data_IF_801858379159
#
_entry.id   IF_801858379159
#
_cell.length_a   1.000
_cell.length_b   1.000
_cell.length_c   1.000
_cell.angle_alpha   90.00
_cell.angle_beta   90.00
_cell.angle_gamma   90.00
#
_symmetry.space_group_name_H-M   'P 1'
#
loop_
_entity.id
_entity.type
_entity.pdbx_description
1 polymer ?
#
# COMPACT_ATOMS: atom_id res chain seq x y z
N UNK A 1 11.20 25.54 0.56
CA UNK A 1 11.72 27.16 0.36
C UNK A 1 12.54 26.77 -1.14
N UNK A 2 12.60 27.59 -1.95
CA UNK A 2 13.26 28.17 -2.88
C UNK A 2 14.08 29.24 -2.59
N UNK A 3 15.17 29.50 -3.23
CA UNK A 3 16.30 31.01 -3.41
C UNK A 3 16.55 30.95 -4.78
N UNK A 4 17.04 31.96 -5.88
CA UNK A 4 16.93 32.27 -6.88
C UNK A 4 16.99 30.25 -7.77
N UNK A 5 16.00 30.03 -7.46
CA UNK A 5 15.52 28.76 -7.95
C UNK A 5 16.28 27.16 -7.87
N UNK A 6 17.18 27.45 -6.36
CA UNK A 6 18.24 26.62 -5.54
C UNK A 6 17.01 26.11 -5.06
N UNK A 7 17.10 25.20 -4.28
CA UNK A 7 15.90 24.00 -3.22
C UNK A 7 16.98 24.75 -1.57
N UNK A 8 16.66 25.61 -0.96
CA UNK A 8 17.30 25.79 0.72
C UNK A 8 16.50 24.69 1.67
N UNK A 9 15.36 25.43 2.07
CA UNK A 9 14.78 24.25 2.84
C UNK A 9 13.24 23.69 2.30
N UNK A 10 13.38 22.28 2.54
CA UNK A 10 12.50 21.77 2.12
C UNK A 10 11.33 20.67 3.03
N UNK A 11 11.68 20.95 4.40
CA UNK A 11 11.52 20.14 5.60
C UNK A 11 10.85 20.80 6.09
N UNK A 12 9.20 20.02 6.43
CA UNK A 12 8.30 20.95 6.90
C UNK A 12 8.23 21.42 7.84
N UNK A 13 9.58 20.11 9.27
CA UNK A 13 10.10 20.35 10.43
C UNK A 13 10.01 21.79 10.98
N UNK A 14 11.44 21.90 10.13
CA UNK A 14 11.97 23.68 9.90
C UNK A 14 10.83 24.63 9.10
N UNK A 15 10.52 24.10 8.14
CA UNK A 15 8.90 25.41 7.53
C UNK A 15 8.18 25.80 8.84
N UNK A 16 7.94 24.70 9.32
CA UNK A 16 7.51 25.48 10.64
C UNK A 16 7.55 25.84 11.53
N UNK A 17 8.77 26.23 11.83
CA UNK A 17 9.66 27.16 12.60
C UNK A 17 9.48 28.44 12.01
N UNK A 18 10.04 28.65 10.60
CA UNK A 18 10.00 29.53 10.13
C UNK A 18 8.84 30.00 9.88
N UNK A 19 8.06 29.80 9.63
CA UNK A 19 6.33 30.13 9.42
C UNK A 19 5.56 29.11 10.44
N UNK A 20 5.04 29.90 11.72
CA UNK A 20 4.55 29.61 12.58
C UNK A 20 2.95 29.29 12.02
N UNK A 21 2.33 27.78 12.32
CA UNK A 21 0.88 27.96 11.93
C UNK A 21 -0.24 28.95 12.53
N UNK A 22 -0.80 29.83 11.93
CA UNK A 22 -2.21 30.60 12.19
C UNK A 22 -3.16 30.05 13.27
N UNK A 23 -2.63 30.15 14.70
CA UNK A 23 -3.86 29.88 15.66
C UNK A 23 -4.72 31.07 15.97
N UNK A 24 -6.03 30.97 16.24
CA UNK A 24 -7.28 31.96 16.09
C UNK A 24 -7.08 33.47 16.91
N UNK A 25 -6.54 32.74 17.96
CA UNK A 25 -6.28 33.74 19.11
C UNK A 25 -5.14 34.86 18.53
N UNK A 26 -4.23 34.25 18.39
CA UNK A 26 -2.64 34.65 17.72
C UNK A 26 -2.56 35.35 16.52
N UNK A 27 -3.96 35.18 15.66
CA UNK A 27 -4.61 35.78 14.15
C UNK A 27 -4.93 37.31 14.61
N UNK A 28 -6.05 37.41 15.68
CA UNK A 28 -6.74 38.38 16.23
C UNK A 28 -5.72 39.15 16.91
N UNK A 29 -3.98 38.82 17.82
CA UNK A 29 -3.30 39.42 18.00
C UNK A 29 -2.29 40.16 17.43
N UNK A 30 -2.11 39.38 16.16
CA UNK A 30 -1.28 40.12 15.22
C UNK A 30 -1.59 41.21 14.14
N UNK A 31 -3.44 40.81 13.98
CA UNK A 31 -3.71 42.06 13.57
C UNK A 31 -4.02 43.01 14.80
N UNK A 32 -3.55 43.26 15.65
CA UNK A 32 -3.92 44.41 16.65
C UNK A 32 -2.26 44.55 16.88
N UNK A 33 -1.73 43.91 16.46
CA UNK A 33 -0.20 44.64 16.92
C UNK A 33 0.78 44.42 15.95
N UNK A 34 0.11 44.75 14.48
CA UNK A 34 0.91 44.52 13.52
C UNK A 34 2.77 44.25 13.58
N UNK A 35 2.56 42.89 13.93
CA UNK A 35 3.65 41.56 13.86
C UNK A 35 3.43 40.50 13.13
N UNK A 36 4.28 40.12 12.74
CA UNK A 36 4.64 39.42 11.08
C UNK A 36 4.53 37.75 12.12
N UNK A 37 4.33 36.58 11.11
CA UNK A 37 4.45 35.64 11.66
C UNK A 37 5.96 34.91 10.97
N UNK A 38 6.47 35.74 10.88
CA UNK A 38 8.02 35.23 10.17
C UNK A 38 8.65 35.37 11.27
N UNK A 39 9.55 34.02 11.79
CA UNK A 39 10.49 34.69 13.27
C UNK A 39 11.50 35.13 12.73
N UNK A 40 12.07 36.30 13.63
CA UNK A 40 12.99 36.92 13.31
C UNK A 40 15.04 36.01 14.01
N UNK A 41 14.26 34.74 14.45
CA UNK A 41 15.44 34.00 14.67
C UNK A 41 15.38 32.60 13.55
N UNK A 42 16.91 32.55 13.16
CA UNK A 42 16.84 31.39 12.59
C UNK A 42 16.84 30.25 13.32
N UNK A 43 15.64 29.20 12.32
CA UNK A 43 15.74 27.78 12.83
C UNK A 43 17.27 27.25 13.42
N UNK A 44 17.36 27.20 14.59
CA UNK A 44 18.40 26.10 15.19
C UNK A 44 19.26 25.01 14.00
N UNK A 45 17.87 24.25 13.59
CA UNK A 45 18.23 23.33 12.54
C UNK A 45 18.49 23.77 11.63
N UNK A 46 18.64 24.82 10.68
CA UNK A 46 19.22 25.26 9.49
C UNK A 46 21.04 25.10 9.46
N UNK A 47 21.66 25.28 10.15
CA UNK A 47 23.17 24.38 10.73
C UNK A 47 23.48 23.57 11.51
N UNK A 48 22.51 22.80 11.93
CA UNK A 48 22.42 21.24 12.35
C UNK A 48 22.73 20.30 11.47
N UNK A 49 23.66 19.36 11.93
CA UNK A 49 23.46 18.26 11.02
C UNK A 49 22.48 17.51 11.26
N UNK A 50 21.26 17.74 11.77
CA UNK A 50 20.36 16.80 11.88
C UNK A 50 19.18 17.97 11.48
N UNK A 51 18.78 18.50 10.08
CA UNK A 51 18.19 19.68 9.85
C UNK A 51 16.41 19.13 10.20
N UNK A 52 16.13 17.97 9.34
CA UNK A 52 14.91 17.29 9.89
C UNK A 52 14.51 17.09 11.31
N UNK A 53 14.97 17.50 12.48
CA UNK A 53 14.62 17.52 13.96
C UNK A 53 15.11 18.97 15.06
N UNK A 54 13.88 19.00 15.54
CA UNK A 54 14.05 20.59 16.05
C UNK A 54 14.91 19.74 17.36
N UNK A 55 15.35 20.78 18.14
CA UNK A 55 15.77 20.67 19.52
C UNK A 55 14.68 20.83 20.34
N UNK A 56 14.88 20.07 21.28
CA UNK A 56 14.35 20.31 22.67
C UNK A 56 12.69 19.93 22.63
N UNK A 57 11.95 19.34 21.96
CA UNK A 57 10.81 18.54 20.88
C UNK A 57 10.78 18.08 22.60
N UNK A 58 9.05 18.26 23.41
CA UNK A 58 8.62 17.63 24.72
C UNK A 58 7.40 17.27 24.62
N UNK A 59 6.94 15.75 24.91
CA UNK A 59 5.78 15.03 25.11
C UNK A 59 5.89 14.34 26.27
N UNK A 60 4.67 14.86 26.80
CA UNK A 60 3.95 13.76 27.91
C UNK A 60 3.97 12.44 28.18
N UNK A 61 3.61 11.88 26.95
CA UNK A 61 3.70 10.43 26.58
C UNK A 61 4.67 10.02 25.19
N UNK A 62 5.59 9.66 25.47
CA UNK A 62 7.02 9.27 24.65
C UNK A 62 6.44 7.97 24.07
N UNK A 63 5.91 8.03 22.66
CA UNK A 63 5.58 7.02 21.48
C UNK A 63 6.35 7.00 20.38
N UNK A 64 6.57 5.55 19.93
CA UNK A 64 6.94 5.77 18.43
C UNK A 64 6.47 4.53 17.61
N UNK A 65 5.58 4.33 16.69
CA UNK A 65 5.15 3.67 15.90
C UNK A 65 5.40 3.32 14.21
N UNK A 66 5.71 2.04 13.95
CA UNK A 66 6.14 1.68 12.71
C UNK A 66 5.35 1.10 11.85
N UNK A 67 4.41 1.28 10.65
CA UNK A 67 3.84 0.87 9.83
C UNK A 67 4.12 0.29 9.10
N UNK A 68 4.40 -0.84 8.37
CA UNK A 68 5.02 -1.61 7.15
C UNK A 68 3.70 -2.00 6.34
N UNK A 69 3.80 -1.16 5.23
CA UNK A 69 2.69 -1.32 4.09
C UNK A 69 3.46 -1.65 2.82
N UNK A 70 2.76 -2.86 2.42
CA UNK A 70 2.85 -3.52 1.17
C UNK A 70 2.06 -3.34 0.07
N UNK A 71 2.19 -3.27 -1.14
CA UNK A 71 1.31 -3.72 -2.17
C UNK A 71 1.85 -4.90 -3.17
N UNK A 72 1.37 -6.08 -3.36
CA UNK A 72 1.38 -7.14 -4.21
C UNK A 72 0.93 -7.18 -5.49
N UNK A 73 1.77 -7.14 -6.43
CA UNK A 73 1.66 -7.29 -7.78
C UNK A 73 1.87 -8.64 -8.02
N UNK A 74 0.74 -9.31 -8.99
CA UNK A 74 1.05 -10.91 -9.16
C UNK A 74 0.32 -11.13 -10.26
N UNK A 75 1.04 -12.03 -11.17
CA UNK A 75 0.22 -12.66 -12.18
C UNK A 75 0.05 -14.29 -11.51
N UNK A 76 -1.17 -14.70 -11.72
CA UNK A 76 -1.26 -15.95 -11.52
C UNK A 76 -2.03 -16.82 -12.83
N UNK A 77 -1.68 -17.74 -13.51
CA UNK A 77 -2.07 -18.44 -14.45
C UNK A 77 -3.38 -19.33 -14.33
N UNK A 78 -4.33 -20.28 -15.42
CA UNK A 78 -4.99 -20.57 -15.25
C UNK A 78 -4.79 -22.28 -14.04
N UNK A 79 -4.03 -22.09 -13.92
CA UNK A 79 -3.40 -23.67 -13.35
C UNK A 79 -3.93 -22.93 -11.38
N UNK A 80 -3.27 -22.11 -11.61
CA UNK A 80 -3.28 -21.51 -10.10
C UNK A 80 -1.54 -21.04 -9.42
N UNK A 81 -0.60 -21.61 -10.74
CA UNK A 81 0.48 -21.34 -10.24
C UNK A 81 0.67 -19.67 -10.68
N UNK A 82 1.80 -19.19 -9.68
CA UNK A 82 2.27 -17.34 -9.47
C UNK A 82 3.58 -17.71 -10.98
N UNK A 83 3.11 -16.85 -11.83
CA UNK A 83 3.68 -16.50 -13.24
C UNK A 83 4.72 -15.64 -12.29
N UNK A 84 4.32 -14.45 -12.05
CA UNK A 84 4.93 -13.66 -11.99
C UNK A 84 4.37 -12.97 -10.09
N UNK A 85 5.54 -12.37 -9.36
CA UNK A 85 4.87 -11.54 -8.26
C UNK A 85 5.84 -10.55 -7.83
N UNK A 86 5.40 -9.20 -7.05
CA UNK A 86 6.69 -8.41 -6.24
C UNK A 86 5.87 -7.40 -5.73
N UNK A 87 6.44 -7.52 -5.07
CA UNK A 87 5.97 -6.33 -3.64
C UNK A 87 6.37 -5.34 -3.83
N UNK A 88 5.86 -4.28 -3.32
CA UNK A 88 6.02 -2.87 -3.33
C UNK A 88 5.63 -2.41 -1.80
N UNK A 89 6.75 -1.97 -0.99
CA UNK A 89 6.57 -1.70 0.15
C UNK A 89 7.25 -0.23 1.24
N UNK A 90 6.86 -0.38 1.84
CA UNK A 90 7.20 1.03 3.12
C UNK A 90 6.70 1.31 4.15
N UNK A 91 7.91 2.03 4.70
CA UNK A 91 7.55 2.09 6.44
C UNK A 91 7.39 3.56 6.69
N UNK A 92 6.10 3.46 6.96
CA UNK A 92 5.57 4.93 7.78
C UNK A 92 5.69 5.00 9.18
N UNK A 93 6.04 5.80 9.64
CA UNK A 93 6.50 5.71 11.08
C UNK A 93 5.62 7.40 11.65
N UNK A 94 5.08 7.21 12.87
CA UNK A 94 4.57 8.42 13.64
C UNK A 94 5.58 8.63 15.05
N UNK A 95 6.18 9.39 15.44
CA UNK A 95 7.00 9.78 16.15
C UNK A 95 6.81 10.91 16.97
N UNK A 96 6.25 10.47 17.99
CA UNK A 96 6.72 11.67 19.18
C UNK A 96 7.51 11.24 20.40
N UNK A 97 8.49 11.69 20.61
CA UNK A 97 9.47 11.36 21.00
C UNK A 97 10.10 12.80 21.32
N UNK A 98 10.33 12.94 23.15
CA UNK A 98 11.12 14.10 23.46
C UNK A 98 12.85 14.19 23.09
N UNK A 99 13.25 15.39 23.07
CA UNK A 99 14.77 15.70 22.97
C UNK A 99 14.97 15.17 21.62
N UNK A 100 16.29 14.46 21.73
CA UNK A 100 17.08 14.10 20.33
C UNK A 100 17.55 12.38 20.45
N UNK A 101 16.18 11.13 20.22
CA UNK A 101 16.11 10.13 19.90
C UNK A 101 17.04 9.81 19.06
N UNK A 102 18.14 8.98 19.30
CA UNK A 102 18.98 7.69 18.29
C UNK A 102 18.27 6.51 18.53
N UNK A 103 17.61 6.59 17.32
CA UNK A 103 17.33 4.59 16.82
C UNK A 103 17.46 4.29 16.28
N UNK A 104 18.26 2.82 16.24
CA UNK A 104 18.55 1.57 15.97
C UNK A 104 17.45 0.50 15.39
N UNK A 105 17.27 0.22 14.47
CA UNK A 105 16.72 -0.95 14.23
C UNK A 105 17.08 -1.59 13.54
N UNK A 106 16.45 -3.13 13.29
CA UNK A 106 17.18 -3.98 12.69
C UNK A 106 15.88 -5.08 12.19
N UNK A 107 16.01 -5.83 11.63
CA UNK A 107 15.04 -6.74 10.73
C UNK A 107 15.24 -8.42 10.78
N UNK A 108 14.29 -8.83 11.11
CA UNK A 108 14.76 -10.49 10.93
C UNK A 108 15.96 -11.29 9.69
N UNK A 109 15.39 -10.41 8.92
CA UNK A 109 16.32 -10.62 7.57
C UNK A 109 16.24 -9.16 6.52
N UNK A 110 17.48 -8.64 7.05
CA UNK A 110 17.40 -7.69 5.54
C UNK A 110 17.83 -7.74 4.20
N UNK A 111 18.22 -8.72 4.03
CA UNK A 111 18.71 -9.70 2.43
C UNK A 111 17.33 -9.34 1.52
N UNK A 112 16.25 -9.37 2.54
CA UNK A 112 14.87 -9.45 1.60
C UNK A 112 14.65 -8.08 0.99
N UNK A 113 15.49 -7.36 1.10
CA UNK A 113 14.94 -6.21 0.84
C UNK A 113 15.93 -5.81 -1.06
N UNK A 114 15.25 -6.12 -2.26
CA UNK A 114 15.80 -5.82 -3.39
C UNK A 114 16.54 -4.34 -4.06
N UNK A 115 15.87 -3.49 -3.08
CA UNK A 115 16.11 -2.30 -3.46
C UNK A 115 15.18 -1.62 -2.60
N UNK A 116 15.72 -0.63 -2.29
CA UNK A 116 15.33 1.05 -0.94
C UNK A 116 15.81 2.06 -1.03
N UNK A 117 14.79 2.96 -1.19
CA UNK A 117 15.53 4.17 -0.89
C UNK A 117 14.74 4.27 1.14
N UNK A 118 15.49 5.44 1.73
CA UNK A 118 15.48 5.83 2.52
C UNK A 118 15.20 7.42 3.00
N UNK A 119 14.35 7.91 3.50
CA UNK A 119 14.46 9.09 4.88
C UNK A 119 15.76 9.70 4.67
N UNK A 120 16.36 10.91 4.63
CA UNK A 120 17.38 11.48 4.75
C UNK A 120 18.13 11.55 6.03
N UNK A 121 16.88 11.20 7.35
CA UNK A 121 17.51 10.54 8.43
C UNK A 121 18.18 10.09 9.08
N UNK A 122 18.27 8.34 7.61
CA UNK A 122 18.84 7.26 7.92
C UNK A 122 20.20 7.32 7.80
N UNK A 123 21.25 6.84 8.59
CA UNK A 123 22.64 6.94 8.16
C UNK A 123 22.76 5.56 7.25
N UNK A 124 22.86 5.90 6.10
CA UNK A 124 23.31 5.10 4.94
C UNK A 124 24.86 4.26 4.97
N UNK A 125 25.55 5.00 5.44
CA UNK A 125 27.21 4.36 5.52
C UNK A 125 26.74 3.19 6.44
N UNK A 126 25.89 2.83 7.70
CA UNK A 126 25.53 2.20 8.56
C UNK A 126 24.63 0.89 8.17
N UNK A 127 23.64 1.38 7.28
CA UNK A 127 23.17 0.50 6.91
C UNK A 127 24.17 -0.52 5.83
N UNK A 128 24.82 0.69 5.06
CA UNK A 128 25.53 -0.63 4.12
C UNK A 128 26.84 -1.20 4.69
N UNK A 129 27.15 -1.09 6.07
CA UNK A 129 28.27 -2.08 6.07
C UNK A 129 27.79 -3.04 7.56
N UNK A 130 26.22 -2.90 8.27
CA UNK A 130 26.25 -3.03 9.52
C UNK A 130 24.94 -3.81 9.15
N UNK A 131 24.07 -3.51 8.05
CA UNK A 131 22.42 -3.56 7.56
C UNK A 131 21.61 -3.40 9.34
N UNK A 132 22.39 -2.25 9.74
CA UNK A 132 21.62 -1.54 10.77
C UNK A 132 21.09 -0.32 10.22
N UNK A 133 19.30 -0.15 10.73
CA UNK A 133 18.38 1.40 10.00
C UNK A 133 18.74 1.77 11.38
N UNK A 134 20.19 3.02 11.30
CA UNK A 134 20.27 4.23 12.11
C UNK A 134 19.63 5.03 12.01
N UNK A 135 19.67 5.82 12.58
CA UNK A 135 18.37 7.08 12.75
C UNK A 135 17.77 8.13 13.51
N UNK A 136 18.14 9.41 13.58
CA UNK A 136 17.60 10.34 14.42
C UNK A 136 16.03 11.00 13.88
N UNK A 137 14.76 10.29 14.05
CA UNK A 137 13.54 10.41 13.39
C UNK A 137 13.33 11.89 13.73
N UNK A 138 12.43 12.95 12.02
CA UNK A 138 11.60 13.31 12.65
C UNK A 138 10.65 13.44 13.64
N UNK A 139 10.23 14.65 13.51
CA UNK A 139 9.07 14.72 14.94
C UNK A 139 7.61 14.70 13.74
N UNK A 140 6.85 13.53 14.48
CA UNK A 140 5.73 13.68 13.56
C UNK A 140 5.37 12.39 12.98
N UNK A 141 4.25 12.69 11.95
CA UNK A 141 4.54 11.03 10.87
C UNK A 141 5.25 11.43 9.13
N UNK A 142 5.77 10.79 8.95
CA UNK A 142 6.92 10.50 8.02
C UNK A 142 7.05 9.02 7.55
N UNK A 143 7.43 9.31 6.23
CA UNK A 143 8.55 7.69 5.60
C UNK A 143 9.39 7.78 5.71
N UNK A 144 9.92 6.50 6.62
CA UNK A 144 11.21 5.79 7.12
C UNK A 144 12.24 5.68 5.61
N UNK A 145 11.62 4.37 4.98
CA UNK A 145 11.99 4.07 3.97
C UNK A 145 10.78 3.19 3.24
N UNK A 146 11.10 3.06 1.90
CA UNK A 146 10.50 2.68 0.56
C UNK A 146 11.44 1.45 -0.15
N UNK A 147 10.69 0.19 0.08
CA UNK A 147 11.81 -1.22 -0.21
C UNK A 147 10.89 -1.75 -1.69
N UNK A 148 11.69 -2.84 -2.36
CA UNK A 148 10.88 -3.72 -3.37
C UNK A 148 11.77 -4.89 -3.56
N UNK A 149 10.61 -5.91 -3.35
CA UNK A 149 10.80 -7.24 -3.44
C UNK A 149 10.47 -7.84 -5.20
N UNK A 150 11.68 -7.76 -5.71
CA UNK A 150 11.55 -8.49 -7.04
C UNK A 150 10.93 -9.98 -7.20
N UNK A 151 11.05 -10.48 -8.12
CA UNK A 151 10.31 -12.02 -8.81
C UNK A 151 11.34 -12.82 -8.02
N UNK A 152 12.76 -12.82 -8.14
CA UNK A 152 13.35 -13.68 -7.74
C UNK A 152 13.02 -14.20 -6.02
N UNK A 153 12.33 -13.18 -5.28
CA UNK A 153 12.06 -13.87 -4.13
C UNK A 153 10.50 -14.80 -4.25
N UNK A 154 10.48 -16.07 -3.44
CA UNK A 154 8.98 -16.82 -3.62
C UNK A 154 7.91 -15.93 -3.13
N UNK A 155 7.01 -15.04 -3.30
CA UNK A 155 6.20 -14.29 -3.06
C UNK A 155 4.87 -15.63 -2.39
N UNK A 156 4.21 -15.23 -1.57
CA UNK A 156 3.37 -16.15 -1.00
C UNK A 156 1.87 -15.50 -1.07
N UNK A 157 1.12 -15.27 -2.57
CA UNK A 157 0.47 -15.39 -2.30
C UNK A 157 -1.16 -15.79 -1.64
N UNK A 158 -2.05 -14.45 -1.14
CA UNK A 158 -2.33 -14.66 0.03
C UNK A 158 -3.62 -15.36 -0.06
N UNK A 159 -3.75 -15.46 -1.36
CA UNK A 159 -5.81 -16.11 -1.92
C UNK A 159 -5.31 -16.68 -3.72
N UNK A 160 -6.73 -17.57 -3.37
CA UNK A 160 -6.81 -17.88 -4.91
C UNK A 160 -8.07 -18.24 -5.36
N UNK A 161 -7.98 -18.24 -6.83
CA UNK A 161 -9.25 -17.98 -6.78
C UNK A 161 -9.77 -19.14 -8.22
N UNK A 162 -10.63 -19.69 -7.60
CA UNK A 162 -11.03 -21.53 -8.43
C UNK A 162 -12.12 -21.01 -9.14
N UNK A 163 -11.62 -20.69 -10.65
CA UNK A 163 -12.61 -20.68 -12.05
C UNK A 163 -12.84 -21.70 -12.64
N UNK A 164 -14.67 -21.33 -13.54
CA UNK A 164 -15.06 -21.92 -14.44
C UNK A 164 -15.66 -21.47 -14.98
N UNK A 165 -15.13 -20.56 -16.48
CA UNK A 165 -15.70 -20.32 -17.65
C UNK A 165 -15.87 -20.77 -18.35
N UNK A 166 -17.09 -21.01 -19.22
CA UNK A 166 -17.10 -21.19 -20.23
C UNK A 166 -18.06 -20.55 -21.14
N UNK A 167 -18.15 -20.55 -22.56
CA UNK A 167 -19.23 -20.01 -24.02
C UNK A 167 -19.33 -21.10 -24.63
N UNK A 168 -20.54 -21.33 -24.89
CA UNK A 168 -20.92 -22.32 -25.42
C UNK A 168 -22.05 -21.41 -26.98
N UNK A 169 -21.49 -22.05 -28.09
CA UNK A 169 -21.95 -21.45 -29.68
C UNK A 169 -23.43 -21.80 -29.73
N UNK A 170 -23.61 -22.68 -29.27
CA UNK A 170 -25.45 -22.94 -30.13
C UNK A 170 -26.40 -22.13 -29.26
N UNK A 171 -26.70 -22.09 -28.28
CA UNK A 171 -28.15 -21.68 -27.65
C UNK A 171 -27.85 -20.22 -26.88
N UNK A 172 -26.54 -19.79 -27.54
CA UNK A 172 -25.83 -18.48 -27.08
C UNK A 172 -25.77 -18.26 -25.55
N UNK A 173 -24.88 -19.40 -24.75
CA UNK A 173 -25.27 -19.41 -23.62
C UNK A 173 -23.69 -19.68 -22.92
N UNK A 174 -23.72 -19.21 -22.09
CA UNK A 174 -22.34 -19.16 -21.13
C UNK A 174 -22.37 -19.75 -19.85
N UNK A 175 -21.46 -20.06 -18.82
CA UNK A 175 -21.71 -20.15 -17.56
C UNK A 175 -20.56 -19.77 -16.80
N UNK A 176 -20.70 -19.07 -15.34
CA UNK A 176 -19.69 -18.71 -14.78
C UNK A 176 -19.76 -19.66 -13.28
N UNK A 177 -18.27 -20.06 -12.74
CA UNK A 177 -18.58 -20.57 -11.43
C UNK A 177 -17.42 -19.85 -10.66
N UNK A 178 -17.22 -19.41 -9.73
CA UNK A 178 -15.86 -18.41 -9.11
C UNK A 178 -16.12 -18.90 -7.72
N UNK A 179 -15.13 -19.02 -7.10
CA UNK A 179 -14.87 -19.77 -5.92
C UNK A 179 -13.41 -18.91 -5.05
N UNK A 180 -13.53 -18.27 -4.33
CA UNK A 180 -11.95 -16.94 -3.64
C UNK A 180 -12.51 -18.51 -2.37
N UNK A 181 -11.24 -18.23 -2.46
CA UNK A 181 -10.66 -19.03 -0.77
C UNK A 181 -8.63 -18.42 -0.73
N UNK A 182 -8.57 -18.40 0.66
CA UNK A 182 -7.45 -17.76 1.49
C UNK A 182 -6.37 -19.32 1.21
N UNK A 183 -5.11 -18.81 0.61
CA UNK A 183 -3.50 -19.40 0.89
C UNK A 183 -3.03 -20.04 1.48
N UNK A 184 -2.24 -18.64 2.02
CA UNK A 184 -1.56 -18.29 2.84
C UNK A 184 -1.53 -17.20 3.36
N UNK A 185 -2.52 -17.12 4.22
CA UNK A 185 -2.61 -15.85 5.14
C UNK A 185 -2.42 -15.50 6.69
N UNK A 186 -1.73 -16.63 7.18
CA UNK A 186 -1.12 -16.91 8.34
C UNK A 186 -2.47 -16.79 9.69
N UNK A 187 -3.49 -17.15 9.04
CA UNK A 187 -4.41 -17.32 10.18
C UNK A 187 -5.24 -16.22 10.20
N UNK A 188 -4.78 -14.83 9.68
CA UNK A 188 -5.64 -13.27 9.08
C UNK A 188 -6.45 -13.94 8.55
N UNK A 189 -7.23 -12.81 8.79
CA UNK A 189 -8.58 -12.59 8.07
C UNK A 189 -8.23 -11.40 6.74
N UNK A 190 -8.91 -12.24 5.47
CA UNK A 190 -9.47 -11.25 4.74
C UNK A 190 -10.10 -10.60 4.16
N UNK A 191 -10.07 -9.30 4.08
CA UNK A 191 -11.29 -7.82 3.71
C UNK A 191 -10.94 -7.69 2.92
N UNK A 192 -12.51 -6.78 2.32
CA UNK A 192 -12.67 -6.03 0.68
C UNK A 192 -12.30 -6.51 -0.20
N UNK A 193 -12.56 -7.87 -0.09
CA UNK A 193 -12.34 -8.55 -1.29
C UNK A 193 -13.14 -8.22 -2.63
N UNK A 194 -13.07 -7.79 -3.33
CA UNK A 194 -13.53 -7.70 -4.69
C UNK A 194 -12.75 -7.92 -5.82
N UNK A 195 -13.68 -8.59 -6.90
CA UNK A 195 -13.52 -9.32 -7.86
C UNK A 195 -13.77 -8.08 -9.45
N UNK A 196 -13.05 -8.11 -10.60
CA UNK A 196 -13.60 -7.13 -11.29
C UNK A 196 -13.08 -8.37 -12.86
N UNK A 197 -14.17 -8.52 -13.77
CA UNK A 197 -13.91 -8.97 -14.58
C UNK A 197 -14.30 -8.10 -15.80
N UNK A 198 -13.62 -7.97 -16.71
CA UNK A 198 -14.04 -7.12 -18.14
C UNK A 198 -14.47 -8.32 -18.79
N UNK A 199 -16.11 -8.29 -19.17
CA UNK A 199 -16.65 -9.16 -20.44
C UNK A 199 -16.07 -9.25 -21.63
N UNK A 200 -15.96 -10.59 -22.57
CA UNK A 200 -15.64 -9.70 -24.08
C UNK A 200 -17.19 -9.29 -24.02
N UNK A 201 -16.90 -8.88 -25.54
CA UNK A 201 -18.00 -8.21 -26.27
C UNK A 201 -19.70 -9.27 -26.83
N UNK A 202 -18.98 -10.50 -26.45
CA UNK A 202 -20.55 -11.24 -26.91
C UNK A 202 -21.08 -11.90 -25.52
N UNK A 203 -21.06 -11.09 -24.36
CA UNK A 203 -21.94 -10.63 -23.48
C UNK A 203 -22.52 -10.11 -23.13
N UNK A 204 -23.88 -10.15 -23.27
CA UNK A 204 -24.89 -9.39 -22.93
C UNK A 204 -25.36 -8.88 -21.93
N UNK A 205 -25.70 -10.04 -21.20
CA UNK A 205 -25.67 -9.70 -19.51
C UNK A 205 -25.20 -11.13 -18.79
N UNK A 206 -25.52 -10.46 -17.55
CA UNK A 206 -24.32 -11.86 -16.36
C UNK A 206 -25.35 -12.06 -15.24
N UNK A 207 -26.18 -13.66 -15.48
CA UNK A 207 -27.37 -14.00 -14.65
C UNK A 207 -26.86 -14.40 -13.66
N UNK A 208 -26.31 -14.21 -12.50
CA UNK A 208 -25.23 -14.65 -11.33
C UNK A 208 -26.08 -14.72 -10.17
N UNK A 209 -25.51 -15.72 -9.31
CA UNK A 209 -26.28 -15.73 -7.85
C UNK A 209 -24.81 -15.59 -6.92
N UNK A 210 -24.41 -14.63 -6.33
CA UNK A 210 -23.44 -14.79 -5.23
C UNK A 210 -24.43 -15.67 -3.81
N UNK A 211 -23.51 -16.28 -3.35
CA UNK A 211 -23.53 -17.07 -2.26
C UNK A 211 -23.14 -16.08 -1.01
N UNK A 212 -21.98 -14.89 -1.31
CA UNK A 212 -22.24 -14.10 -0.02
C UNK A 212 -21.58 -12.94 -1.18
N UNK A 213 -22.14 -11.50 -0.36
CA UNK A 213 -21.47 -10.05 -0.96
C UNK A 213 -22.51 -10.01 -2.28
N UNK A 214 -22.47 -9.04 -2.94
CA UNK A 214 -22.80 -8.05 -4.18
C UNK A 214 -22.16 -8.47 -5.34
N UNK A 215 -23.05 -8.81 -6.28
CA UNK A 215 -22.52 -8.57 -7.44
C UNK A 215 -23.47 -7.29 -8.74
N UNK A 216 -22.18 -7.14 -9.67
CA UNK A 216 -23.45 -5.77 -10.54
C UNK A 216 -22.21 -5.64 -11.85
N UNK A 217 -23.04 -5.81 -12.85
CA UNK A 217 -22.84 -6.13 -14.39
C UNK A 217 -23.48 -4.76 -15.11
N UNK A 218 -22.49 -4.09 -15.34
CA UNK A 218 -22.41 -2.74 -16.36
C UNK A 218 -22.60 -3.68 -17.99
N UNK A 219 -23.92 -3.57 -18.67
CA UNK A 219 -23.84 -3.96 -20.02
C UNK A 219 -22.64 -2.68 -20.66
N UNK A 220 -22.58 -1.55 -20.38
CA UNK A 220 -22.11 -0.60 -21.35
C UNK A 220 -20.57 -0.62 -21.55
N UNK A 221 -20.37 -0.82 -19.76
CA UNK A 221 -18.64 -0.72 -19.95
C UNK A 221 -18.11 -2.04 -19.92
N UNK A 222 -19.26 -3.23 -19.86
CA UNK A 222 -19.02 -5.23 -19.49
C UNK A 222 -18.27 -5.36 -18.60
N UNK A 223 -17.98 -4.10 -17.50
CA UNK A 223 -17.40 -4.35 -16.14
C UNK A 223 -18.27 -5.27 -15.09
N UNK A 224 -17.91 -6.70 -14.88
CA UNK A 224 -18.45 -7.43 -13.78
C UNK A 224 -17.64 -7.21 -12.73
N UNK A 225 -18.65 -6.90 -11.55
CA UNK A 225 -17.83 -6.86 -10.35
C UNK A 225 -18.60 -7.31 -9.22
N UNK A 226 -17.91 -8.14 -8.60
CA UNK A 226 -18.34 -8.95 -7.17
C UNK A 226 -17.76 -8.59 -6.00
N UNK A 227 -18.51 -7.65 -5.00
CA UNK A 227 -17.73 -7.25 -3.61
C UNK A 227 -17.88 -8.68 -3.04
N UNK A 228 -17.52 -9.04 -2.27
CA UNK A 228 -17.32 -10.05 -1.62
C UNK A 228 -17.25 -9.80 -0.34
N UNK A 229 -16.78 -8.93 0.01
CA UNK A 229 -16.35 -8.69 1.75
C UNK A 229 -15.25 -9.03 2.36
N UNK A 230 -15.63 -10.09 3.31
CA UNK A 230 -14.71 -10.87 4.49
C UNK A 230 -14.52 -11.99 4.17
N UNK A 231 -13.46 -12.49 3.86
CA UNK A 231 -13.20 -14.48 3.53
C UNK A 231 -12.71 -14.66 4.95
N UNK A 232 -13.28 -16.09 5.02
CA UNK A 232 -13.33 -17.46 6.34
C UNK A 232 -12.86 -18.29 5.52
N UNK A 233 -12.23 -19.24 6.54
CA UNK A 233 -11.60 -20.76 5.71
C UNK A 233 -12.68 -21.79 5.91
N UNK A 234 -13.77 -20.83 7.13
CA UNK A 234 -15.14 -21.85 7.23
C UNK A 234 -15.97 -22.22 5.77
N UNK A 235 -16.08 -21.31 5.05
CA UNK A 235 -17.29 -20.85 3.92
C UNK A 235 -16.87 -20.27 3.09
N UNK A 236 -16.48 -20.77 2.33
CA UNK A 236 -15.81 -20.10 1.05
C UNK A 236 -16.84 -19.57 -0.24
N UNK A 237 -16.40 -17.86 -0.44
CA UNK A 237 -17.59 -17.62 -0.50
C UNK A 237 -17.49 -17.87 -2.74
N UNK A 238 -18.78 -17.96 -3.23
CA UNK A 238 -18.94 -18.31 -4.00
C UNK A 238 -19.68 -17.78 -5.38
N UNK A 239 -19.72 -17.26 -6.53
CA UNK A 239 -20.35 -16.65 -7.56
C UNK A 239 -20.76 -17.48 -8.70
N UNK A 240 -21.76 -18.01 -8.89
CA UNK A 240 -22.64 -18.86 -9.76
C UNK A 240 -23.43 -18.54 -10.76
N UNK A 241 -23.83 -18.94 -12.10
CA UNK A 241 -24.70 -18.49 -13.37
C UNK A 241 -24.37 -18.65 -14.50
N UNK A 242 -25.37 -18.49 -14.90
CA UNK A 242 -25.33 -18.01 -16.42
C UNK A 242 -24.58 -16.56 -17.11
N UNK A 243 -24.23 -16.84 -18.09
CA UNK A 243 -23.92 -15.64 -19.30
C UNK A 243 -24.73 -15.59 -20.61
N UNK A 244 -25.60 -14.61 -20.91
CA UNK A 244 -26.52 -14.46 -21.80
C UNK A 244 -25.47 -13.96 -22.87
N UNK A 245 -24.93 -14.69 -23.65
CA UNK A 245 -24.04 -14.68 -25.05
C UNK A 245 -24.95 -13.95 -26.61
N UNK A 246 -24.35 -13.32 -27.48
CA UNK A 246 -24.95 -12.80 -28.77
C UNK A 246 -25.66 -14.19 -29.27
N UNK A 247 -26.37 -14.59 -29.90
CA UNK A 247 -26.44 -15.41 -30.83
C UNK A 247 -25.87 -15.35 -32.22
N UNK A 248 -25.14 -16.33 -32.67
CA UNK A 248 -24.42 -16.49 -33.76
C UNK A 248 -23.32 -15.92 -33.81
N UNK A 249 -22.84 -15.45 -32.54
CA UNK A 249 -21.58 -14.92 -32.62
C UNK A 249 -20.18 -16.19 -32.32
N UNK A 250 -19.50 -16.27 -32.78
CA UNK A 250 -18.46 -17.18 -32.42
C UNK A 250 -18.15 -16.92 -30.85
N UNK A 251 -17.25 -18.40 -30.10
CA UNK A 251 -17.04 -17.59 -28.93
C UNK A 251 -15.65 -17.05 -28.87
N UNK A 252 -15.72 -16.54 -27.47
CA UNK A 252 -14.40 -15.29 -27.44
C UNK A 252 -13.11 -16.64 -27.55
N UNK A 253 -11.51 -15.63 -27.59
CA UNK A 253 -10.65 -16.65 -28.62
C UNK A 253 -10.04 -17.04 -26.79
N UNK A 254 -10.28 -16.49 -25.87
CA UNK A 254 -9.54 -16.48 -24.39
C UNK A 254 -10.74 -16.14 -22.98
N UNK A 255 -10.69 -16.97 -22.20
CA UNK A 255 -11.50 -16.35 -21.32
C UNK A 255 -11.17 -14.95 -20.92
N UNK A 256 -11.99 -14.15 -20.21
CA UNK A 256 -11.23 -13.12 -19.49
C UNK A 256 -10.30 -13.47 -18.32
N UNK A 257 -9.56 -12.01 -17.93
CA UNK A 257 -8.76 -11.66 -16.93
C UNK A 257 -9.75 -11.64 -15.68
N UNK A 258 -9.52 -11.80 -14.40
CA UNK A 258 -10.00 -11.59 -13.46
C UNK A 258 -9.17 -10.78 -12.44
N UNK A 259 -9.62 -9.34 -12.40
CA UNK A 259 -8.63 -9.16 -11.12
C UNK A 259 -9.39 -9.21 -10.14
N UNK A 260 -8.71 -8.93 -9.07
CA UNK A 260 -8.56 -9.66 -7.36
C UNK A 260 -7.92 -8.30 -6.71
N UNK A 261 -8.53 -7.63 -5.94
CA UNK A 261 -8.58 -6.58 -4.80
C UNK A 261 -8.37 -6.59 -3.47
N UNK A 262 -7.57 -6.70 -2.54
CA UNK A 262 -8.09 -7.23 -1.28
C UNK A 262 -7.36 -6.68 -0.42
N UNK A 263 -7.64 -6.96 1.35
CA UNK A 263 -6.58 -6.33 2.17
C UNK A 263 -6.62 -7.38 3.52
N UNK A 264 -5.58 -7.55 3.65
CA UNK A 264 -5.11 -8.06 5.07
C UNK A 264 -4.74 -7.62 5.92
N UNK A 265 -5.03 -7.16 7.10
CA UNK A 265 -4.29 -6.53 8.22
C UNK A 265 -3.31 -7.35 8.86
N UNK A 266 -2.44 -6.95 9.54
CA UNK A 266 -1.39 -7.39 10.58
C UNK A 266 -0.47 -8.56 9.66
N UNK A 267 -0.83 -8.70 8.69
CA UNK A 267 0.33 -9.39 7.70
C UNK A 267 0.82 -8.27 6.79
N UNK A 268 2.95 -8.92 6.44
CA UNK A 268 3.61 -8.61 5.55
C UNK A 268 3.89 -10.01 4.84
N UNK A 269 3.05 -9.70 3.69
CA UNK A 269 3.22 -10.94 2.25
C UNK A 269 4.90 -11.28 2.37
N UNK A 270 6.12 -10.41 2.69
CA UNK A 270 7.33 -11.07 2.26
C UNK A 270 8.11 -11.31 3.33
N UNK A 271 7.39 -11.62 4.75
CA UNK A 271 7.21 -11.87 5.81
C UNK A 271 9.14 -10.88 6.37
N UNK A 272 8.94 -9.75 6.02
CA UNK A 272 9.76 -8.37 6.48
C UNK A 272 9.08 -8.25 8.20
N UNK A 273 9.75 -8.28 8.95
CA UNK A 273 9.97 -8.48 10.35
C UNK A 273 11.13 -7.17 11.15
N UNK A 274 10.58 -6.80 11.72
CA UNK A 274 11.24 -6.27 12.44
C UNK A 274 11.88 -6.94 13.91
N UNK A 275 13.20 -6.95 14.26
CA UNK A 275 13.78 -7.76 15.01
C UNK A 275 14.37 -6.98 16.45
N UNK A 276 14.71 -5.67 16.37
CA UNK A 276 14.64 -5.27 17.42
C UNK A 276 14.74 -3.37 16.78
N UNK A 277 14.11 -2.69 17.64
CA UNK A 277 14.67 -1.66 17.92
C UNK A 277 14.66 -0.77 19.59
N UNK A 278 16.39 0.05 19.18
CA UNK A 278 16.74 0.44 20.42
C UNK A 278 16.74 1.67 19.98
N UNK A 279 17.22 2.01 21.15
CA UNK A 279 16.77 3.88 21.60
C UNK A 279 17.59 4.40 22.19
N UNK A 280 18.91 5.56 21.95
CA UNK A 280 19.81 6.01 22.75
C UNK A 280 20.01 7.81 22.63
N UNK A 281 20.58 8.23 23.53
CA UNK A 281 20.73 9.66 23.93
C UNK A 281 19.77 10.10 24.91
N UNK A 282 18.73 9.54 25.25
CA UNK A 282 17.57 9.55 26.00
C UNK A 282 17.23 8.41 26.76
N UNK A 283 16.98 8.99 28.61
CA UNK A 283 16.90 8.12 29.89
C UNK A 283 15.58 7.96 29.69
N UNK A 284 14.47 7.99 29.33
CA UNK A 284 13.02 7.89 29.44
C UNK A 284 12.56 6.46 28.47
N UNK A 285 12.44 5.17 29.10
CA UNK A 285 11.48 4.29 27.92
C UNK A 285 10.39 4.81 27.21
N UNK A 286 10.38 5.03 26.26
CA UNK A 286 9.28 5.04 25.09
C UNK A 286 8.10 3.83 25.40
N UNK A 287 6.86 4.42 25.42
CA UNK A 287 5.96 3.86 25.59
C UNK A 287 5.88 3.01 24.13
N UNK A 288 5.73 1.26 24.06
CA UNK A 288 5.38 0.34 23.49
C UNK A 288 3.83 0.20 23.70
N UNK A 289 2.73 0.74 23.34
CA UNK A 289 1.40 0.44 23.15
C UNK A 289 1.05 1.35 21.99
N UNK A 290 -0.46 -0.37 21.57
CA UNK A 290 -0.55 0.10 20.53
C UNK A 290 -1.98 1.14 19.96
N UNK A 291 -1.73 2.16 19.06
CA UNK A 291 -3.15 2.76 18.75
C UNK A 291 -3.04 2.37 17.57
N UNK A 292 -4.52 1.75 16.83
CA UNK A 292 -4.61 1.64 15.57
C UNK A 292 -4.90 2.80 15.17
N UNK A 293 -3.62 2.64 13.84
CA UNK A 293 -4.02 3.82 12.91
C UNK A 293 -4.62 3.53 11.42
N UNK A 294 -6.22 3.89 11.68
CA UNK A 294 -6.66 3.68 9.81
C UNK A 294 -6.52 4.59 8.83
N UNK A 295 -5.72 4.49 7.94
CA UNK A 295 -5.96 5.79 6.99
C UNK A 295 -7.17 6.10 6.44
N UNK A 296 -8.17 7.13 6.98
CA UNK A 296 -9.44 7.22 6.91
C UNK A 296 -10.11 7.87 7.89
N UNK A 297 -10.40 9.14 7.77
CA UNK A 297 -10.64 10.51 8.36
C UNK A 297 -10.26 10.49 9.78
N UNK A 298 -10.54 11.65 9.90
CA UNK A 298 -9.98 12.65 11.30
C UNK A 298 -10.87 11.86 12.89
N UNK A 299 -10.43 11.63 14.01
CA UNK A 299 -10.44 12.05 15.12
C UNK A 299 -11.88 12.99 15.64
N UNK A 300 -12.42 12.62 17.13
CA UNK A 300 -12.58 11.48 17.57
C UNK A 300 -13.11 11.26 18.71
N UNK A 301 -12.49 10.50 19.36
CA UNK A 301 -13.53 9.91 20.66
C UNK A 301 -13.34 8.33 20.98
N UNK A 302 -12.37 7.47 21.50
CA UNK A 302 -12.67 7.06 22.69
C UNK A 302 -12.55 5.17 22.59
N UNK A 303 -11.66 4.69 23.20
CA UNK A 303 -11.09 3.57 23.88
C UNK A 303 -11.85 1.86 23.40
N UNK A 304 -10.96 1.21 23.28
CA UNK A 304 -10.85 -0.46 23.66
C UNK A 304 -9.69 -0.85 23.42
N UNK A 305 -8.94 -1.45 24.15
CA UNK A 305 -7.66 -2.05 23.92
C UNK A 305 -8.10 -3.86 23.87
N UNK A 306 -7.23 -4.35 22.94
CA UNK A 306 -7.17 -5.82 23.01
C UNK A 306 -5.39 -5.93 22.70
N UNK A 307 -4.38 -6.63 23.05
CA UNK A 307 -2.96 -6.28 22.59
C UNK A 307 -2.56 -7.53 21.29
N UNK A 308 -1.13 -6.90 21.21
CA UNK A 308 -0.56 -6.97 19.75
C UNK A 308 -1.12 -6.88 18.60
N UNK A 309 0.06 -6.04 17.86
CA UNK A 309 0.51 -5.84 16.64
C UNK A 309 1.42 -4.92 15.98
N UNK A 310 2.41 -4.97 15.22
CA UNK A 310 2.82 -4.20 13.93
C UNK A 310 1.76 -4.36 12.96
N UNK A 311 1.12 -3.15 12.79
CA UNK A 311 0.28 -2.56 11.52
C UNK A 311 0.51 -2.66 10.26
N UNK A 312 0.20 -3.57 9.29
CA UNK A 312 0.37 -3.84 7.92
C UNK A 312 -0.67 -3.53 8.23
N UNK A 313 -0.73 -2.75 6.69
CA UNK A 313 -1.43 -2.74 5.67
C UNK A 313 -1.49 -3.22 4.58
N UNK A 314 -2.11 -4.26 3.69
CA UNK A 314 -1.84 -4.57 2.33
C UNK A 314 -2.85 -3.73 1.13
N UNK A 315 -2.69 -3.70 0.19
CA UNK A 315 -3.13 -3.10 -1.11
C UNK A 315 -2.73 -4.15 -2.15
N UNK A 316 -3.04 -5.31 -2.45
CA UNK A 316 -2.92 -6.02 -3.99
C UNK A 316 -3.95 -5.78 -4.63
N UNK A 317 -3.04 -5.46 -5.98
CA UNK A 317 -3.94 -6.04 -7.02
C UNK A 317 -3.20 -7.27 -7.76
N UNK A 318 -4.07 -8.00 -7.99
CA UNK A 318 -3.83 -9.59 -8.33
C UNK A 318 -4.72 -9.56 -9.73
N UNK A 319 -3.67 -9.91 -10.66
CA UNK A 319 -4.18 -9.80 -12.12
C UNK A 319 -4.37 -11.41 -12.52
N UNK A 320 -5.55 -12.23 -12.66
CA UNK A 320 -5.38 -13.76 -13.33
C UNK A 320 -5.53 -13.38 -14.57
N UNK A 321 -4.37 -13.78 -15.34
CA UNK A 321 -4.73 -13.95 -17.17
C UNK A 321 -4.82 -15.28 -17.40
N UNK A 322 -6.42 -15.44 -17.83
CA UNK A 322 -6.98 -16.75 -18.27
C UNK A 322 -6.78 -17.09 -19.99
N UNK A 323 -5.72 -16.46 -20.58
CA UNK A 323 -5.35 -17.02 -22.25
C UNK A 323 -4.41 -17.59 -22.55
N UNK A 324 -4.62 -18.52 -23.24
CA UNK A 324 -3.07 -19.46 -24.61
C UNK A 324 -2.74 -18.23 -25.00
N UNK A 325 -1.46 -18.21 -24.50
CA UNK A 325 -0.28 -17.88 -25.66
C UNK A 325 -0.18 -19.21 -26.54
N UNK A 326 -0.21 -18.85 -27.70
CA UNK A 326 0.49 -19.80 -28.62
C UNK A 326 1.73 -19.10 -28.63
N UNK A 327 2.96 -20.25 -28.84
CA UNK A 327 4.56 -20.29 -28.74
C UNK A 327 5.06 -19.04 -29.50
N UNK A 328 5.07 -17.48 -29.89
CA UNK A 328 5.64 -16.59 -30.24
C UNK A 328 5.97 -15.69 -29.23
N UNK A 329 7.33 -15.60 -28.66
CA UNK A 329 7.78 -14.69 -28.34
C UNK A 329 7.27 -13.47 -27.21
N UNK A 330 7.40 -13.55 -26.21
CA UNK A 330 7.51 -12.64 -24.87
C UNK A 330 7.81 -11.14 -24.85
N UNK A 331 9.05 -11.28 -26.15
CA UNK A 331 9.80 -9.89 -26.46
C UNK A 331 8.93 -8.90 -26.89
N UNK A 332 7.32 -9.19 -27.20
CA UNK A 332 7.18 -7.75 -28.05
C UNK A 332 5.80 -7.14 -27.28
N UNK A 333 5.35 -8.09 -26.34
CA UNK A 333 4.92 -7.23 -25.48
C UNK A 333 4.58 -6.48 -23.96
N UNK A 334 6.33 -6.25 -24.04
CA UNK A 334 6.95 -5.14 -23.56
C UNK A 334 7.16 -3.87 -24.05
N UNK A 335 7.19 -3.35 -25.12
CA UNK A 335 7.05 -2.05 -25.48
C UNK A 335 5.78 -1.36 -25.61
N UNK A 336 4.96 -2.19 -26.03
CA UNK A 336 3.24 -1.23 -25.99
C UNK A 336 2.97 -0.98 -24.98
N UNK A 337 2.97 -1.52 -23.47
CA UNK A 337 2.82 -1.09 -22.67
C UNK A 337 3.87 0.09 -21.80
N UNK A 338 4.65 0.91 -22.28
CA UNK A 338 5.51 1.45 -21.92
C UNK A 338 5.07 2.63 -23.02
N UNK A 339 4.39 2.54 -24.22
CA UNK A 339 3.58 4.02 -24.85
C UNK A 339 2.53 4.37 -24.49
N UNK A 340 1.63 3.58 -23.36
CA UNK A 340 0.61 4.33 -22.78
C UNK A 340 0.72 4.87 -21.59
N UNK A 341 2.09 4.23 -20.58
CA UNK A 341 2.71 5.41 -19.83
C UNK A 341 3.87 6.60 -19.81
N UNK A 342 3.75 6.53 -20.91
CA UNK A 342 4.61 8.23 -21.69
C UNK A 342 3.45 9.02 -21.92
N UNK A 343 2.81 8.47 -22.28
CA UNK A 343 1.09 9.88 -23.06
C UNK A 343 0.51 10.29 -21.58
N UNK A 344 0.75 9.37 -20.61
CA UNK A 344 -0.04 10.07 -19.35
C UNK A 344 1.13 11.08 -18.63
N UNK A 345 2.70 10.87 -18.93
CA UNK A 345 3.41 11.76 -18.29
C UNK A 345 3.85 13.19 -19.10
N UNK A 346 2.88 13.07 -20.45
CA UNK A 346 3.19 14.53 -21.61
C UNK A 346 1.79 15.60 -20.90
N UNK A 347 0.66 14.84 -20.85
CA UNK A 347 -0.36 15.60 -20.22
C UNK A 347 -0.49 16.25 -18.89
N UNK A 348 0.54 16.32 -17.93
CA UNK A 348 0.59 17.00 -16.58
C UNK A 348 2.30 17.71 -16.95
N UNK A 349 2.30 18.66 -17.60
CA UNK A 349 2.97 19.81 -17.97
C UNK A 349 2.62 20.82 -18.55
N UNK A 350 1.69 21.80 -18.03
CA UNK A 350 1.57 23.02 -18.54
C UNK A 350 1.15 23.54 -17.09
#
# INVERSE_FOLDING_TARGET
>A
MLDNGFPLATESNILQELIRPPNVLRTLANTVTGRSNVSGVLPSGQLSNVPWRRSAVKYTNNEAYFDVVEEVDAIIDRSGSTVFAEIQGYIDCSVKLSGMPDLTMTFINPRLFDDFSFHPCVRFKRWESERLLSFIPPDGSFRLMSYHIGTQSVVAVPLYVRHNISFKTGPGTGRLDLTVGPKQTMGRTVENVLLEINMPKQVLNCMLTPSQGRVTFDPVSRLLSWTVGRVEQSKLPNLRGSLSLQTGAPPPDANPAINLQFTISQLAVSGVKVNRLDMYGEKYKPFKGSEVYHPGRKVPGQDVATPETDVFWMRARTWFMVGQAPNARLNRFIPELNQYVLEIVRTVQF
#
